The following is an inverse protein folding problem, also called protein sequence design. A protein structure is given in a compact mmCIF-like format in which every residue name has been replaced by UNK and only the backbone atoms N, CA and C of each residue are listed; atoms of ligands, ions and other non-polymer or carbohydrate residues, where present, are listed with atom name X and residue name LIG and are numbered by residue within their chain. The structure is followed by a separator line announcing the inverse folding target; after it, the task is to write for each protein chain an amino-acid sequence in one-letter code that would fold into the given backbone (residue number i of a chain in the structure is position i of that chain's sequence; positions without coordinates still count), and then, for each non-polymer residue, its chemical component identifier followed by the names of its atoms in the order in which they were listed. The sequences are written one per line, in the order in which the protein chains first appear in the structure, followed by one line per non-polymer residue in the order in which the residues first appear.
data_IF_748824929480
#
_entry.id   IF_748824929480
#
_cell.length_a   1.000
_cell.length_b   1.000
_cell.length_c   1.000
_cell.angle_alpha   90.00
_cell.angle_beta   90.00
_cell.angle_gamma   90.00
#
_symmetry.space_group_name_H-M   'P 1'
#
loop_
_entity.id
_entity.type
_entity.pdbx_description
1 polymer ?
#
# COMPACT_ATOMS: atom_id res chain seq x y z
N UNK A 1 25.46 -47.40 35.76
CA UNK A 1 25.12 -45.92 35.88
C UNK A 1 26.41 -45.10 35.27
N UNK A 2 25.92 -44.60 33.81
CA UNK A 2 27.04 -44.16 33.04
C UNK A 2 27.10 -42.46 33.50
N UNK A 3 28.71 -42.15 33.33
CA UNK A 3 29.43 -41.09 33.95
C UNK A 3 30.51 -40.97 33.33
N UNK A 4 31.39 -41.32 32.35
CA UNK A 4 32.57 -40.95 32.13
C UNK A 4 32.60 -39.28 31.72
N UNK A 5 33.48 -38.37 32.15
CA UNK A 5 33.56 -36.85 31.89
C UNK A 5 35.38 -36.91 31.29
N UNK A 6 34.73 -35.68 30.76
CA UNK A 6 36.08 -35.27 29.86
C UNK A 6 37.39 -35.88 29.24
N UNK A 7 37.66 -35.64 28.02
CA UNK A 7 38.17 -34.27 27.45
C UNK A 7 39.10 -34.55 26.37
N UNK A 8 39.89 -33.82 25.53
CA UNK A 8 40.61 -33.41 24.64
C UNK A 8 40.86 -34.29 23.48
N UNK A 9 41.67 -32.63 22.68
CA UNK A 9 42.19 -32.27 21.81
C UNK A 9 42.14 -32.94 20.23
N UNK A 10 41.87 -31.78 19.11
CA UNK A 10 42.59 -31.25 18.04
C UNK A 10 42.37 -32.09 16.72
N UNK A 11 41.83 -31.54 15.72
CA UNK A 11 42.56 -31.54 14.93
C UNK A 11 41.79 -30.48 13.71
N UNK A 12 42.58 -29.32 13.43
CA UNK A 12 43.02 -29.19 12.31
C UNK A 12 41.93 -28.28 11.35
N UNK A 13 42.12 -27.30 10.71
CA UNK A 13 42.13 -26.97 9.30
C UNK A 13 42.94 -27.76 8.25
N UNK A 14 41.49 -28.16 7.47
CA UNK A 14 41.73 -28.66 6.30
C UNK A 14 40.17 -28.24 5.28
N UNK A 15 40.38 -27.97 3.98
CA UNK A 15 40.34 -27.26 2.96
C UNK A 15 38.93 -28.53 2.61
N UNK A 16 37.34 -27.86 2.81
CA UNK A 16 36.48 -28.35 1.44
C UNK A 16 35.81 -26.85 1.04
N UNK A 17 36.24 -26.77 -0.40
CA UNK A 17 35.74 -27.50 -1.32
C UNK A 17 34.61 -26.35 -1.99
N UNK A 18 34.99 -25.82 -2.91
CA UNK A 18 34.35 -24.68 -3.94
C UNK A 18 32.96 -25.72 -4.46
N UNK A 19 31.61 -25.37 -3.38
CA UNK A 19 30.48 -25.62 -3.81
C UNK A 19 29.72 -24.21 -4.69
N UNK A 20 29.39 -24.51 -5.67
CA UNK A 20 28.83 -23.67 -6.38
C UNK A 20 27.97 -23.05 -6.30
N UNK A 21 28.08 -21.59 -6.46
CA UNK A 21 26.95 -20.85 -6.12
C UNK A 21 26.04 -20.90 -7.37
N UNK A 22 24.92 -21.41 -6.39
CA UNK A 22 23.44 -21.51 -6.88
C UNK A 22 23.08 -20.46 -7.59
N UNK A 23 23.30 -19.57 -8.79
CA UNK A 23 22.23 -19.06 -9.32
C UNK A 23 20.88 -19.10 -9.38
N UNK A 24 20.63 -18.32 -7.63
CA UNK A 24 18.71 -18.20 -7.62
C UNK A 24 18.53 -16.71 -8.16
N UNK A 25 18.47 -17.25 -9.67
CA UNK A 25 17.76 -16.61 -10.25
C UNK A 25 16.22 -16.69 -10.56
N UNK A 26 15.42 -16.14 -9.23
CA UNK A 26 14.20 -16.13 -9.13
C UNK A 26 13.33 -16.03 -10.86
N UNK A 27 12.53 -16.99 -11.03
CA UNK A 27 11.82 -16.84 -12.27
C UNK A 27 11.26 -15.52 -12.46
N UNK A 28 11.33 -14.44 -12.81
CA UNK A 28 10.63 -13.47 -13.69
C UNK A 28 8.74 -13.98 -13.57
N UNK A 29 8.39 -14.41 -12.64
CA UNK A 29 6.79 -14.03 -12.36
C UNK A 29 6.52 -13.10 -13.39
N UNK A 30 5.71 -13.74 -15.22
CA UNK A 30 4.83 -12.63 -16.37
C UNK A 30 4.09 -11.70 -15.50
N UNK A 31 4.62 -10.47 -15.13
CA UNK A 31 3.80 -9.74 -14.74
C UNK A 31 2.13 -10.11 -15.32
N UNK A 32 1.02 -10.45 -14.09
CA UNK A 32 -0.65 -10.49 -14.43
C UNK A 32 -1.13 -9.95 -15.84
N UNK A 33 -1.98 -10.66 -16.57
CA UNK A 33 -2.50 -9.58 -17.94
C UNK A 33 -3.04 -8.35 -17.06
N UNK A 34 -3.03 -7.15 -17.29
CA UNK A 34 -3.37 -5.91 -16.52
C UNK A 34 -5.17 -6.51 -16.72
N UNK A 35 -5.76 -6.30 -15.72
CA UNK A 35 -7.60 -5.93 -15.92
C UNK A 35 -7.55 -4.49 -16.07
N UNK A 36 -9.17 -5.26 -17.21
CA UNK A 36 -9.26 -3.72 -17.93
C UNK A 36 -10.13 -2.72 -16.74
N UNK A 37 -10.11 -2.96 -15.24
CA UNK A 37 -10.34 -2.46 -14.77
C UNK A 37 -9.80 -1.16 -14.23
N UNK A 38 -11.37 -0.03 -13.64
CA UNK A 38 -10.73 1.13 -12.95
C UNK A 38 -10.99 0.84 -11.24
N UNK A 39 -9.64 1.40 -10.36
CA UNK A 39 -10.24 0.81 -9.08
C UNK A 39 -10.48 2.74 -8.64
N UNK A 40 -11.15 2.65 -7.27
CA UNK A 40 -11.41 4.18 -6.83
C UNK A 40 -10.67 4.50 -5.36
N UNK A 41 -9.45 4.56 -4.83
CA UNK A 41 -8.67 4.74 -3.62
C UNK A 41 -9.24 5.60 -3.25
N UNK A 42 -9.20 5.47 -1.98
CA UNK A 42 -9.85 6.60 -1.07
C UNK A 42 -8.79 6.95 0.34
N UNK A 43 -8.14 7.78 0.12
CA UNK A 43 -7.46 8.22 1.14
C UNK A 43 -8.72 9.18 2.15
N UNK A 44 -7.79 10.05 2.80
CA UNK A 44 -8.59 10.73 4.02
C UNK A 44 -8.45 12.42 4.31
N UNK A 45 -7.89 12.77 3.55
CA UNK A 45 -8.22 14.62 3.21
C UNK A 45 -9.60 15.00 3.21
N UNK A 46 -9.95 16.49 3.78
CA UNK A 46 -11.41 16.57 4.01
C UNK A 46 -12.32 16.70 3.24
N UNK A 47 -11.99 17.16 2.10
CA UNK A 47 -12.38 17.19 1.00
C UNK A 47 -12.89 15.55 -0.01
N UNK A 48 -12.23 14.44 0.76
CA UNK A 48 -12.51 12.99 0.39
C UNK A 48 -14.19 12.85 -0.28
N UNK A 49 -15.29 13.00 0.76
CA UNK A 49 -16.53 12.79 0.22
C UNK A 49 -16.86 13.40 -1.09
N UNK A 50 -16.54 14.55 -1.18
CA UNK A 50 -17.08 15.60 -2.17
C UNK A 50 -16.14 15.04 -3.39
N UNK A 51 -15.16 14.31 -3.11
CA UNK A 51 -14.52 13.47 -4.25
C UNK A 51 -14.95 12.54 -4.73
N UNK A 52 -14.84 11.48 -3.81
CA UNK A 52 -15.64 10.49 -4.35
C UNK A 52 -16.95 10.99 -4.90
N UNK A 53 -18.00 11.63 -4.57
CA UNK A 53 -19.03 11.80 -5.25
C UNK A 53 -19.32 12.15 -6.19
N UNK A 54 -18.54 13.43 -6.54
CA UNK A 54 -17.90 13.75 -7.93
C UNK A 54 -17.33 12.20 -9.21
N UNK A 55 -16.02 11.79 -8.16
CA UNK A 55 -15.78 10.79 -9.41
C UNK A 55 -17.32 9.51 -9.82
N UNK A 56 -17.83 9.35 -8.70
CA UNK A 56 -19.21 8.21 -8.65
C UNK A 56 -19.50 8.86 -10.13
N UNK A 57 -20.23 10.05 -10.24
CA UNK A 57 -21.25 11.01 -11.18
C UNK A 57 -20.65 10.79 -12.22
N UNK A 58 -19.22 10.57 -12.63
CA UNK A 58 -18.55 10.69 -13.87
C UNK A 58 -18.40 8.92 -14.44
N UNK A 59 -18.42 7.80 -13.53
CA UNK A 59 -18.24 6.67 -13.86
C UNK A 59 -18.19 5.73 -12.74
N UNK A 60 -18.38 4.34 -13.03
CA UNK A 60 -18.67 3.13 -12.20
C UNK A 60 -17.16 2.45 -12.22
N UNK A 61 -16.75 2.33 -10.78
CA UNK A 61 -15.64 1.52 -10.41
C UNK A 61 -15.83 0.32 -10.78
N UNK A 62 -14.68 -0.40 -10.54
CA UNK A 62 -14.74 -2.29 -10.72
C UNK A 62 -14.27 -2.40 -9.05
N UNK A 63 -13.64 -1.76 -8.73
CA UNK A 63 -13.06 -1.85 -7.26
C UNK A 63 -12.77 -0.57 -6.17
N UNK A 64 -13.27 -0.36 -5.18
CA UNK A 64 -12.98 0.16 -3.99
C UNK A 64 -12.13 0.26 -3.23
N UNK A 65 -10.91 0.71 -3.36
CA UNK A 65 -9.78 0.56 -1.92
C UNK A 65 -9.48 1.58 -1.44
N UNK A 66 -9.57 1.06 -0.17
CA UNK A 66 -9.45 2.21 1.44
C UNK A 66 -8.22 2.28 1.93
N UNK A 67 -7.64 3.31 2.17
CA UNK A 67 -6.65 3.84 2.97
C UNK A 67 -6.97 3.91 4.27
N UNK A 68 -5.92 3.56 5.22
CA UNK A 68 -5.72 3.91 6.92
C UNK A 68 -7.59 4.40 7.43
N UNK A 69 -7.69 5.41 7.91
CA UNK A 69 -8.95 5.43 8.30
C UNK A 69 -10.24 5.08 7.31
N UNK A 70 -9.74 5.59 6.41
CA UNK A 70 -10.88 4.87 5.49
C UNK A 70 -11.59 3.58 5.66
N UNK A 71 -11.04 2.61 6.08
CA UNK A 71 -11.10 1.00 6.37
C UNK A 71 -12.63 1.64 7.31
N UNK A 72 -12.01 2.27 7.79
CA UNK A 72 -12.99 2.33 9.30
C UNK A 72 -14.67 3.09 8.25
N UNK A 73 -14.66 3.89 8.06
CA UNK A 73 -15.27 5.10 7.63
C UNK A 73 -15.99 5.61 6.12
N UNK A 74 -15.44 4.52 5.23
CA UNK A 74 -16.23 3.88 4.28
C UNK A 74 -17.43 3.11 4.52
N UNK A 75 -18.91 3.26 4.48
CA UNK A 75 -19.67 2.11 4.40
C UNK A 75 -19.60 1.24 3.35
N UNK A 76 -19.74 1.50 1.97
CA UNK A 76 -19.74 0.59 0.71
C UNK A 76 -18.69 -0.95 0.68
N UNK A 77 -18.76 -1.70 -0.03
CA UNK A 77 -18.07 -2.80 -0.07
C UNK A 77 -16.76 -2.26 -0.44
N UNK A 78 -15.61 -2.97 0.06
CA UNK A 78 -13.96 -2.91 0.01
C UNK A 78 -13.67 -4.06 -0.78
N UNK A 79 -13.25 -3.82 -1.26
CA UNK A 79 -12.64 -4.97 -2.32
C UNK A 79 -11.01 -5.07 -1.96
N UNK A 80 -10.18 -3.72 -1.38
CA UNK A 80 -8.97 -3.83 -0.29
C UNK A 80 -9.20 -2.81 0.51
N UNK A 81 -7.89 -3.51 1.65
CA UNK A 81 -7.78 -2.34 2.45
C UNK A 81 -5.93 -2.51 2.74
N UNK A 82 -5.44 -1.31 2.42
CA UNK A 82 -4.31 -0.80 2.20
C UNK A 82 -3.90 -0.04 2.93
N UNK A 83 -2.37 -0.42 3.60
CA UNK A 83 -1.82 0.83 4.58
C UNK A 83 -0.30 -0.25 4.86
N UNK A 84 0.49 1.44 5.34
CA UNK A 84 1.65 1.42 5.42
C UNK A 84 2.09 1.09 7.31
N UNK A 85 0.81 1.27 7.72
CA UNK A 85 0.53 0.97 9.37
C UNK A 85 -0.40 -0.13 9.62
N UNK A 86 0.34 -1.53 9.30
CA UNK A 86 -0.31 -3.08 9.89
C UNK A 86 -0.46 -3.46 11.04
N UNK A 87 0.21 -2.25 12.27
CA UNK A 87 -0.13 -2.23 13.65
C UNK A 87 -1.43 -1.83 13.76
N UNK A 88 -2.08 -1.00 12.96
CA UNK A 88 -3.31 -0.42 12.87
C UNK A 88 -4.34 -1.17 12.44
N UNK A 89 -4.36 -2.27 11.46
CA UNK A 89 -5.71 -2.48 10.72
C UNK A 89 -6.14 -3.39 11.86
N UNK A 90 -5.85 -4.28 12.83
CA UNK A 90 -6.61 -4.87 13.58
C UNK A 90 -7.93 -3.95 13.98
N UNK A 91 -7.29 -2.88 14.73
CA UNK A 91 -8.44 -1.69 15.10
C UNK A 91 -9.37 -1.30 14.07
N UNK A 92 -8.62 -1.06 13.10
CA UNK A 92 -10.06 -0.80 12.06
C UNK A 92 -10.47 -1.24 11.67
N UNK A 93 -10.62 -3.23 11.53
CA UNK A 93 -11.61 -3.70 11.24
C UNK A 93 -12.22 -3.89 12.32
N UNK A 94 -11.86 -4.00 13.54
CA UNK A 94 -13.19 -4.00 14.54
C UNK A 94 -13.72 -3.04 14.53
N UNK A 95 -13.29 -1.76 14.41
CA UNK A 95 -14.12 -0.41 14.01
C UNK A 95 -15.01 -0.50 13.15
N UNK A 96 -14.74 -0.66 12.17
CA UNK A 96 -16.00 -1.28 10.85
C UNK A 96 -16.87 -2.68 11.22
N UNK A 97 -16.17 -3.25 11.60
CA UNK A 97 -17.08 -4.81 12.42
C UNK A 97 -18.35 -3.97 13.29
N UNK A 98 -17.63 -3.03 14.15
CA UNK A 98 -18.17 -2.11 14.96
C UNK A 98 -19.44 -1.02 14.50
N UNK A 99 -19.48 -0.64 13.37
CA UNK A 99 -20.15 0.06 12.40
C UNK A 99 -21.20 -0.62 11.58
N UNK A 100 -21.19 -2.27 11.64
CA UNK A 100 -21.73 -3.15 10.94
C UNK A 100 -21.26 -2.87 9.34
N UNK A 101 -20.45 -2.55 9.04
CA UNK A 101 -19.58 -2.37 7.81
C UNK A 101 -19.24 -3.92 7.66
N UNK A 102 -19.39 -4.33 5.52
CA UNK A 102 -18.54 -5.82 5.57
C UNK A 102 -17.25 -5.92 5.26
N UNK A 103 -16.55 -6.65 6.04
CA UNK A 103 -15.14 -6.64 5.76
C UNK A 103 -14.96 -6.40 4.48
N UNK A 104 -13.27 -5.64 4.47
CA UNK A 104 -12.94 -5.85 3.36
C UNK A 104 -12.28 -7.33 2.58
N UNK A 105 -12.43 -7.48 1.32
CA UNK A 105 -11.90 -8.53 0.55
C UNK A 105 -10.60 -8.97 0.80
N UNK A 106 -9.53 -7.77 0.20
CA UNK A 106 -8.12 -8.02 0.55
C UNK A 106 -7.80 -7.43 1.42
N UNK A 107 -7.05 -8.10 2.47
CA UNK A 107 -6.04 -6.65 2.94
C UNK A 107 -4.34 -6.63 2.75
N UNK A 108 -4.20 -5.36 2.15
CA UNK A 108 -2.50 -5.42 2.15
C UNK A 108 -1.73 -4.63 2.73
N UNK A 109 -0.41 -4.77 3.00
CA UNK A 109 0.92 -4.11 3.64
C UNK A 109 1.71 -4.56 2.92
N UNK A 110 2.69 -3.49 3.74
CA UNK A 110 4.34 -3.20 2.85
C UNK A 110 4.98 -4.35 3.55
N UNK A 111 6.36 -5.15 2.85
CA UNK A 111 7.27 -5.90 2.88
C UNK A 111 8.45 -5.20 4.23
N UNK A 112 8.38 -4.23 3.95
CA UNK A 112 9.73 -3.87 4.59
C UNK A 112 9.40 -3.30 6.10
N UNK A 113 9.26 -3.98 6.87
CA UNK A 113 9.11 -3.66 8.59
C UNK A 113 10.64 -3.45 8.94
N UNK A 114 10.91 -2.36 10.14
CA UNK A 114 11.82 -1.94 10.84
C UNK A 114 12.25 -3.25 10.87
N UNK A 115 13.12 -3.96 11.70
CA UNK A 115 13.75 -4.62 12.89
C UNK A 115 13.33 -4.37 14.52
N UNK A 116 13.06 -3.18 14.31
CA UNK A 116 12.79 -2.81 15.77
C UNK A 116 11.24 -3.17 15.92
N UNK A 117 10.42 -3.25 14.68
CA UNK A 117 8.96 -3.68 14.94
C UNK A 117 9.02 -5.40 15.59
N UNK A 118 10.26 -5.66 15.43
CA UNK A 118 10.18 -7.47 15.98
C UNK A 118 10.95 -7.42 17.20
N UNK A 119 11.82 -6.52 17.50
CA UNK A 119 12.32 -6.05 19.29
C UNK A 119 11.47 -5.27 20.20
N UNK A 120 10.91 -4.99 19.67
CA UNK A 120 10.06 -3.91 21.00
C UNK A 120 8.62 -4.72 21.49
N UNK A 121 9.05 -5.82 21.61
CA UNK A 121 7.79 -6.65 22.94
C UNK A 121 6.85 -7.30 22.08
N UNK A 122 6.50 -8.31 21.75
CA UNK A 122 5.84 -9.21 21.21
C UNK A 122 4.80 -9.59 20.16
N UNK A 123 5.33 -9.02 18.96
CA UNK A 123 5.18 -9.89 18.24
C UNK A 123 6.42 -10.18 16.92
N UNK A 124 6.46 -11.38 17.41
CA UNK A 124 7.32 -12.04 16.01
C UNK A 124 6.34 -11.93 15.11
N UNK A 125 5.24 -11.70 14.54
CA UNK A 125 4.18 -12.24 13.29
C UNK A 125 3.34 -10.61 13.38
N UNK A 126 2.66 -10.85 11.96
CA UNK A 126 1.60 -9.63 11.96
C UNK A 126 0.54 -9.99 12.76
N UNK A 127 -0.03 -8.98 13.35
CA UNK A 127 -0.85 -8.99 14.20
C UNK A 127 -2.21 -9.69 13.91
N UNK A 128 -2.67 -9.55 12.15
CA UNK A 128 -3.49 -10.67 11.54
C UNK A 128 -2.77 -11.30 10.09
N UNK A 129 -3.37 -11.90 9.70
CA UNK A 129 -2.93 -12.13 8.19
C UNK A 129 -3.17 -11.44 7.55
N UNK A 130 -2.24 -11.07 6.73
CA UNK A 130 -2.73 -10.10 5.63
C UNK A 130 -2.29 -10.98 3.97
N UNK A 131 -3.75 -11.13 3.40
CA UNK A 131 -3.28 -11.36 1.74
C UNK A 131 -2.33 -11.16 0.87
N UNK A 132 -1.99 -9.91 1.38
CA UNK A 132 -0.87 -9.61 -0.05
C UNK A 132 0.24 -8.80 0.98
N UNK A 133 1.76 -9.24 1.23
CA UNK A 133 2.33 -8.66 1.85
C UNK A 133 3.67 -8.21 0.52
N UNK A 134 4.08 -6.80 0.23
CA UNK A 134 4.57 -6.54 -1.14
C UNK A 134 5.41 -5.16 -0.83
N UNK A 135 6.31 -4.97 -1.86
CA UNK A 135 7.01 -3.94 -1.32
C UNK A 135 6.66 -2.32 -1.61
N UNK A 136 7.03 -1.17 -0.44
CA UNK A 136 6.00 -0.35 -0.07
C UNK A 136 6.29 0.28 -1.81
N UNK A 137 6.88 0.50 -2.09
CA UNK A 137 7.99 1.38 -3.18
C UNK A 137 7.98 1.04 -4.56
N UNK A 138 7.60 1.46 -5.65
CA UNK A 138 7.96 1.14 -7.03
C UNK A 138 9.37 1.13 -7.87
N UNK A 139 9.57 0.08 -8.65
CA UNK A 139 11.20 -0.25 -9.14
C UNK A 139 12.07 1.19 -9.23
N UNK A 140 13.18 1.24 -8.50
CA UNK A 140 13.36 2.83 -8.55
C UNK A 140 13.53 3.81 -7.71
N UNK A 141 11.87 4.08 -6.95
CA UNK A 141 11.90 4.90 -6.14
C UNK A 141 12.66 4.50 -5.43
N UNK A 142 13.04 5.53 -4.55
CA UNK A 142 13.80 5.89 -2.97
C UNK A 142 12.92 6.29 -1.96
N UNK A 143 12.05 7.04 -2.08
CA UNK A 143 11.28 7.80 -1.12
C UNK A 143 9.46 7.77 -0.97
N UNK A 144 9.28 7.04 0.10
CA UNK A 144 7.98 7.00 0.20
C UNK A 144 6.93 8.25 0.13
N UNK A 145 6.31 7.39 -0.72
CA UNK A 145 5.03 8.39 -1.21
C UNK A 145 3.43 8.62 -0.26
N UNK A 146 3.82 8.54 1.25
CA UNK A 146 2.60 7.80 2.01
C UNK A 146 2.09 6.94 1.87
N UNK A 147 0.92 6.56 2.36
CA UNK A 147 -0.21 4.77 2.46
C UNK A 147 -0.68 5.06 0.68
N UNK A 148 -1.08 6.76 0.47
CA UNK A 148 -1.75 6.92 -0.73
C UNK A 148 -1.78 6.48 -2.19
N UNK A 149 0.03 6.38 -2.02
CA UNK A 149 1.26 5.95 -3.67
C UNK A 149 1.48 4.66 -3.21
N UNK A 150 1.31 4.21 -2.17
CA UNK A 150 1.49 2.83 -1.65
C UNK A 150 -0.17 1.69 -2.13
N UNK A 151 -0.98 2.45 -2.04
CA UNK A 151 -2.32 1.73 -2.37
C UNK A 151 -2.35 2.48 -4.07
N UNK A 152 -1.63 2.60 -4.80
CA UNK A 152 -1.87 3.31 -6.03
C UNK A 152 -0.96 1.77 -6.54
N UNK A 153 0.37 1.57 -5.96
CA UNK A 153 0.94 0.23 -6.35
C UNK A 153 0.26 -0.72 -6.29
N UNK A 154 -0.37 -1.08 -5.00
CA UNK A 154 -1.16 -2.62 -4.79
C UNK A 154 -2.20 -2.48 -6.33
N UNK A 155 -2.75 -1.54 -6.21
CA UNK A 155 -4.11 -1.25 -6.88
C UNK A 155 -3.12 -1.46 -8.78
N UNK A 156 -2.21 -1.15 -9.00
CA UNK A 156 -1.72 -1.42 -10.27
C UNK A 156 -0.86 -2.88 -10.35
N UNK A 157 -0.27 -2.98 -9.20
CA UNK A 157 1.00 -4.00 -9.50
C UNK A 157 0.40 -5.33 -8.89
N UNK A 158 -0.51 -5.40 -7.46
CA UNK A 158 -0.55 -6.81 -6.50
C UNK A 158 -2.16 -6.99 -7.12
N UNK A 159 -2.90 -6.00 -6.75
CA UNK A 159 -4.47 -5.88 -7.77
C UNK A 159 -4.65 -6.31 -9.19
N UNK A 160 -3.91 -6.07 -9.71
CA UNK A 160 -3.93 -5.64 -11.41
C UNK A 160 -4.90 -4.92 -11.77
N UNK A 161 -5.63 -3.48 -11.20
CA UNK A 161 -6.25 -2.87 -12.14
C UNK A 161 -5.49 -2.01 -13.45
N UNK A 162 -6.20 -1.76 -14.32
CA UNK A 162 -5.56 -1.20 -15.47
C UNK A 162 -5.23 0.79 -15.43
N UNK A 163 -6.57 0.71 -14.28
CA UNK A 163 -6.60 2.41 -14.09
C UNK A 163 -7.04 2.62 -12.63
N UNK A 164 -6.42 3.91 -12.18
CA UNK A 164 -6.77 4.31 -10.31
C UNK A 164 -7.39 5.87 -10.37
N UNK A 165 -8.15 6.23 -9.92
CA UNK A 165 -9.34 7.50 -9.53
C UNK A 165 -8.73 7.40 -8.06
N UNK A 166 -7.82 8.70 -7.62
CA UNK A 166 -7.48 8.87 -6.35
C UNK A 166 -8.72 9.68 -5.67
N UNK A 167 -9.25 9.64 -4.58
CA UNK A 167 -9.58 10.48 -3.96
C UNK A 167 -9.30 10.53 -2.67
N UNK A 168 -9.38 12.04 -2.02
CA UNK A 168 -9.04 12.37 -0.34
C UNK A 168 -7.08 11.90 -0.39
N UNK A 169 -6.49 12.41 -1.53
CA UNK A 169 -5.10 12.06 -1.87
C UNK A 169 -4.50 13.61 -2.50
N UNK A 170 -4.69 14.42 -1.97
CA UNK A 170 -3.84 15.44 -2.56
C UNK A 170 -2.62 16.07 -2.19
N UNK A 171 -2.03 15.68 -1.09
CA UNK A 171 -0.70 16.09 -0.89
C UNK A 171 -0.27 17.08 -0.85
N UNK A 172 -1.32 18.31 -0.74
CA UNK A 172 -1.53 19.37 0.21
C UNK A 172 -1.45 19.31 1.38
N UNK A 173 -0.51 20.90 2.05
CA UNK A 173 -0.68 20.90 3.26
C UNK A 173 -2.33 21.39 4.06
N UNK A 174 -3.14 21.90 3.15
CA UNK A 174 -4.13 22.52 3.52
C UNK A 174 -4.94 21.73 3.33
N UNK A 175 -5.24 20.87 3.17
CA UNK A 175 -5.98 19.59 2.92
C UNK A 175 -6.85 18.96 4.29
N UNK A 176 -5.77 18.83 4.91
CA UNK A 176 -6.08 18.31 6.31
C UNK A 176 -6.57 16.87 5.99
N UNK A 177 -7.22 16.36 7.50
CA UNK A 177 -7.80 14.90 7.34
C UNK A 177 -9.48 15.52 7.96
N UNK A 178 -9.96 14.18 7.71
CA UNK A 178 -11.78 14.56 6.92
C UNK A 178 -12.11 14.56 8.97
N UNK A 179 -11.15 13.66 10.13
CA UNK A 179 -11.95 13.72 11.31
C UNK A 179 -10.88 14.58 12.15
N UNK A 180 -10.16 15.59 11.46
CA UNK A 180 -9.20 16.73 12.40
C UNK A 180 -9.11 17.54 10.65
N UNK A 181 -10.27 18.50 10.88
CA UNK A 181 -10.78 19.45 9.50
C UNK A 181 -9.70 20.64 10.06
N UNK A 182 -9.11 21.06 8.78
CA UNK A 182 -8.34 22.81 9.57
C UNK A 182 -6.82 22.34 10.07
N UNK A 183 -6.73 21.35 10.11
CA UNK A 183 -5.22 20.77 10.89
C UNK A 183 -4.29 20.54 9.79
N UNK A 184 -3.29 21.71 9.63
CA UNK A 184 -2.32 21.44 8.23
C UNK A 184 -1.78 19.91 8.20
N UNK A 185 -1.42 19.25 7.16
CA UNK A 185 -0.63 18.45 7.00
C UNK A 185 0.54 18.36 6.51
N UNK A 186 1.76 19.18 7.19
CA UNK A 186 2.81 19.65 7.04
C UNK A 186 3.69 18.59 6.62
N UNK A 187 3.45 16.97 7.08
CA UNK A 187 4.23 15.98 6.43
C UNK A 187 3.40 15.53 5.03
N UNK A 188 3.00 16.06 4.28
CA UNK A 188 2.54 16.05 2.84
C UNK A 188 3.67 16.31 1.92
N UNK A 189 4.44 17.39 2.22
CA UNK A 189 5.73 17.96 1.44
C UNK A 189 6.61 16.76 1.36
N UNK A 190 7.09 16.07 2.04
CA UNK A 190 8.28 15.31 2.06
C UNK A 190 7.73 13.89 1.37
N UNK A 191 6.32 13.95 0.97
CA UNK A 191 6.03 12.79 0.19
C UNK A 191 5.74 12.98 -1.47
N UNK A 192 6.03 13.60 -1.72
CA UNK A 192 5.93 14.75 -2.96
C UNK A 192 6.71 14.02 -3.90
N UNK A 193 7.77 14.09 -3.54
CA UNK A 193 9.51 13.07 -4.15
C UNK A 193 9.43 12.09 -4.74
N UNK A 194 8.70 11.20 -3.40
CA UNK A 194 8.26 9.59 -3.70
C UNK A 194 7.17 9.54 -5.04
N UNK A 195 6.04 10.57 -5.15
CA UNK A 195 5.08 10.53 -6.59
C UNK A 195 6.46 11.13 -7.44
N UNK A 196 7.04 12.24 -7.57
CA UNK A 196 7.81 12.33 -8.74
C UNK A 196 8.65 11.16 -9.13
N UNK A 197 9.33 10.32 -8.13
CA UNK A 197 9.97 9.11 -8.77
C UNK A 197 9.16 8.08 -8.83
N UNK A 198 7.61 7.62 -8.82
CA UNK A 198 6.80 7.01 -8.86
C UNK A 198 6.95 7.48 -10.73
N UNK A 199 6.81 8.54 -10.91
CA UNK A 199 5.61 8.91 -11.98
C UNK A 199 5.86 8.36 -13.76
N UNK A 200 7.07 7.63 -13.99
CA UNK A 200 7.16 6.44 -15.12
C UNK A 200 6.33 5.77 -14.83
N UNK A 201 5.53 5.14 -13.48
CA UNK A 201 4.70 3.86 -13.18
C UNK A 201 3.17 4.71 -13.45
N UNK A 202 3.04 6.10 -13.55
CA UNK A 202 1.77 6.54 -12.88
C UNK A 202 1.02 7.06 -14.41
N UNK A 203 1.50 7.86 -14.88
CA UNK A 203 1.38 8.72 -16.02
C UNK A 203 -0.20 8.43 -17.46
N UNK A 204 0.05 7.26 -17.46
CA UNK A 204 -0.99 6.88 -18.21
C UNK A 204 -2.60 6.01 -17.57
N UNK A 205 -2.09 5.41 -16.20
CA UNK A 205 -3.13 4.81 -15.46
C UNK A 205 -3.60 5.78 -14.32
N UNK A 206 -3.15 7.03 -13.42
CA UNK A 206 -3.51 7.40 -12.57
C UNK A 206 -3.97 9.10 -12.77
N UNK A 207 -4.96 9.36 -12.21
CA UNK A 207 -5.82 10.66 -11.89
C UNK A 207 -5.91 11.31 -10.23
N UNK A 208 -6.37 12.08 -10.25
CA UNK A 208 -6.50 12.79 -8.88
C UNK A 208 -7.76 13.44 -9.16
N UNK A 209 -8.38 13.67 -8.07
CA UNK A 209 -9.41 14.33 -8.04
C UNK A 209 -9.00 15.73 -7.72
N UNK A 210 -8.05 16.29 -6.78
CA UNK A 210 -7.60 17.33 -6.12
C UNK A 210 -6.29 17.38 -5.79
N UNK A 211 -5.72 18.76 -5.39
CA UNK A 211 -4.37 19.22 -5.08
C UNK A 211 -3.68 18.88 -6.05
N UNK A 212 -2.07 18.82 -5.49
CA UNK A 212 -1.05 18.65 -5.78
C UNK A 212 -0.87 17.46 -6.89
N UNK A 213 -1.51 16.25 -6.32
CA UNK A 213 -1.46 15.00 -7.12
C UNK A 213 -2.33 14.86 -8.04
N UNK A 214 -3.33 15.97 -8.33
CA UNK A 214 -4.43 16.11 -9.48
C UNK A 214 -3.20 17.09 -10.58
N UNK A 215 -2.65 18.07 -10.35
CA UNK A 215 -1.53 19.46 -10.57
C UNK A 215 -0.10 18.20 -11.55
N UNK A 216 -0.01 16.83 -10.49
CA UNK A 216 1.21 16.35 -11.06
C UNK A 216 0.65 15.32 -12.34
N UNK A 217 -0.99 14.69 -11.87
CA UNK A 217 -1.44 13.46 -12.64
C UNK A 217 -2.19 13.65 -13.59
N UNK A 218 -2.82 15.08 -14.01
CA UNK A 218 -3.96 15.30 -14.03
C UNK A 218 -5.24 15.10 -13.35
N UNK A 219 -6.66 15.75 -13.36
CA UNK A 219 -7.59 15.03 -13.30
C UNK A 219 -8.30 14.04 -14.21
N UNK A 220 -9.30 12.89 -13.44
CA UNK A 220 -9.69 12.30 -14.31
C UNK A 220 -11.25 12.74 -15.30
N UNK A 221 -11.22 12.25 -16.59
CA UNK A 221 -12.00 12.86 -17.59
C UNK A 221 -13.15 11.43 -17.89
N UNK A 222 -14.11 11.65 -18.21
CA UNK A 222 -14.79 10.26 -19.25
C UNK A 222 -14.20 9.92 -20.09
N UNK A 223 -13.68 10.66 -20.98
CA UNK A 223 -13.16 9.78 -21.97
C UNK A 223 -11.81 9.28 -21.65
N UNK A 224 -10.99 9.63 -20.52
CA UNK A 224 -10.11 8.85 -19.91
C UNK A 224 -10.08 7.58 -19.47
N UNK A 225 -11.99 7.66 -18.58
CA UNK A 225 -11.93 6.54 -17.80
C UNK A 225 -12.63 5.20 -19.00
N UNK A 226 -13.08 5.82 -19.87
CA UNK A 226 -13.59 5.16 -20.87
C UNK A 226 -12.85 3.85 -21.80
N UNK A 227 -11.79 4.61 -21.84
CA UNK A 227 -10.52 3.37 -22.38
C UNK A 227 -9.71 2.86 -21.45
N UNK A 228 -10.66 2.13 -20.52
CA UNK A 228 -10.04 0.85 -19.36
C UNK A 228 -9.72 -0.16 -20.08
#
# INVERSE_FOLDING_TARGET
MVGIVNNINNLACNHFGDKEKADIRGERTTKPAVSSGVALVLGSAEGVWQEIAAAQAMHRFDAVIAVNDMVIFWTGPLDAAVSLHPERMPEWLEYRAARRNSPPVKLVTHAEWPDWFKVVGHIHELPIPFDIVTPSMFEGQKDSGSSGLFAVKAALQDLGFAKVVLCGVPMTVEAGHFRSPSLPWVGALRHRVGWEQALPHLTDCVRSMSGWTAELLGKPTKSWLDTA
#
